data_IF_473893029906
#
_entry.id   IF_473893029906
#
_cell.length_a   1.000
_cell.length_b   1.000
_cell.length_c   1.000
_cell.angle_alpha   90.00
_cell.angle_beta   90.00
_cell.angle_gamma   90.00
#
_symmetry.space_group_name_H-M   'P 1'
#
loop_
_entity.id
_entity.type
_entity.pdbx_description
1 polymer ?
#
# COMPACT_ATOMS: atom_id res chain seq x y z
N UNK A 1 47.86 -22.34 -37.44
CA UNK A 1 46.66 -22.49 -37.07
C UNK A 1 46.09 -22.44 -35.43
N UNK A 2 45.60 -21.45 -34.96
CA UNK A 2 45.44 -21.22 -33.99
C UNK A 2 44.74 -20.30 -33.44
N UNK A 3 43.98 -19.17 -34.51
CA UNK A 3 42.58 -18.59 -34.40
C UNK A 3 41.85 -18.85 -34.02
N UNK A 4 41.17 -19.81 -34.46
CA UNK A 4 40.14 -20.36 -34.95
C UNK A 4 39.17 -20.35 -33.32
N UNK A 5 39.58 -20.59 -32.23
CA UNK A 5 39.16 -21.12 -31.17
C UNK A 5 38.65 -19.62 -30.05
N UNK A 6 39.32 -18.67 -30.49
CA UNK A 6 39.38 -17.29 -29.36
C UNK A 6 38.25 -16.92 -30.44
N UNK A 7 37.44 -16.62 -31.26
CA UNK A 7 36.64 -15.74 -31.77
C UNK A 7 34.92 -16.71 -30.97
N UNK A 8 35.66 -17.95 -31.13
CA UNK A 8 34.02 -18.64 -30.39
C UNK A 8 34.26 -18.78 -29.07
N UNK A 9 35.09 -18.72 -28.26
CA UNK A 9 34.57 -18.51 -26.63
C UNK A 9 34.34 -16.65 -26.80
N UNK A 10 34.77 -16.01 -27.32
CA UNK A 10 34.02 -14.60 -27.40
C UNK A 10 32.26 -14.16 -27.38
N UNK A 11 32.10 -15.30 -28.50
CA UNK A 11 30.96 -14.95 -29.03
C UNK A 11 30.04 -15.95 -27.25
N UNK A 12 30.57 -16.94 -27.10
CA UNK A 12 30.23 -17.60 -25.91
C UNK A 12 29.40 -16.81 -25.24
N UNK A 13 31.16 -15.80 -24.63
CA UNK A 13 30.91 -15.40 -23.12
C UNK A 13 29.53 -14.10 -23.34
N UNK A 14 29.59 -13.45 -24.43
CA UNK A 14 28.45 -12.42 -24.52
C UNK A 14 27.41 -12.91 -24.92
N UNK A 15 27.17 -14.15 -25.80
CA UNK A 15 25.90 -14.97 -25.37
C UNK A 15 25.21 -15.23 -23.61
N UNK A 16 26.17 -15.37 -22.91
CA UNK A 16 25.89 -15.73 -21.09
C UNK A 16 25.89 -14.84 -21.02
N UNK A 17 26.20 -13.73 -21.09
CA UNK A 17 26.06 -12.17 -20.26
C UNK A 17 24.56 -11.47 -21.02
N UNK A 18 24.44 -12.03 -22.26
CA UNK A 18 23.34 -11.08 -22.89
C UNK A 18 21.83 -12.18 -22.00
N UNK A 19 22.05 -13.32 -22.34
CA UNK A 19 21.28 -14.76 -21.37
C UNK A 19 20.87 -13.93 -19.83
N UNK A 20 22.76 -13.51 -19.30
CA UNK A 20 22.56 -13.70 -17.69
C UNK A 20 21.26 -12.07 -17.66
N UNK A 21 21.34 -11.22 -18.13
CA UNK A 21 20.47 -10.17 -18.62
C UNK A 21 19.02 -10.65 -18.60
N UNK A 22 19.02 -11.38 -20.10
CA UNK A 22 17.34 -11.62 -19.72
C UNK A 22 16.92 -12.20 -18.67
N UNK A 23 17.65 -13.43 -18.40
CA UNK A 23 16.78 -14.30 -16.96
C UNK A 23 16.84 -13.00 -15.92
N UNK A 24 17.68 -12.32 -15.61
CA UNK A 24 17.52 -10.96 -14.69
C UNK A 24 16.18 -10.84 -14.38
N UNK A 25 15.72 -9.90 -15.59
CA UNK A 25 14.75 -9.32 -16.30
C UNK A 25 13.28 -10.18 -15.82
N UNK A 26 12.89 -11.25 -15.91
CA UNK A 26 11.96 -12.48 -15.84
C UNK A 26 11.51 -12.89 -14.60
N UNK A 27 12.05 -11.72 -13.82
CA UNK A 27 11.04 -12.24 -12.30
C UNK A 27 9.95 -11.79 -12.69
N UNK A 28 8.58 -12.34 -12.85
CA UNK A 28 7.71 -12.06 -13.20
C UNK A 28 6.70 -11.50 -11.83
N UNK A 29 6.54 -10.86 -11.25
CA UNK A 29 5.71 -10.14 -10.04
C UNK A 29 5.36 -11.26 -9.55
N UNK A 30 4.87 -11.83 -8.05
CA UNK A 30 4.05 -13.10 -7.70
C UNK A 30 2.75 -12.10 -7.20
N UNK A 31 2.97 -10.95 -6.97
CA UNK A 31 1.88 -9.61 -6.87
C UNK A 31 1.25 -8.63 -8.02
N UNK A 32 0.23 -8.68 -8.16
CA UNK A 32 -0.66 -7.21 -8.89
C UNK A 32 0.26 -6.16 -8.11
N UNK A 33 0.86 -5.45 -9.43
CA UNK A 33 1.74 -4.40 -9.43
C UNK A 33 0.72 -2.79 -9.40
N UNK A 34 0.48 -2.27 -8.11
CA UNK A 34 -0.63 -1.39 -8.38
C UNK A 34 -0.18 0.11 -7.78
N UNK A 35 -0.46 1.35 -8.43
CA UNK A 35 0.22 2.57 -7.37
C UNK A 35 -1.53 2.96 -6.63
N UNK A 36 -2.40 1.70 -6.18
CA UNK A 36 -3.73 2.16 -5.22
C UNK A 36 -2.95 1.71 -4.04
N UNK A 37 -3.27 2.54 -3.14
CA UNK A 37 -2.63 2.46 -1.39
C UNK A 37 -3.69 1.30 -0.86
N UNK A 38 -3.11 0.53 0.04
CA UNK A 38 -3.80 0.24 0.70
C UNK A 38 -4.26 0.62 2.32
N UNK A 39 -4.96 1.00 2.96
CA UNK A 39 -5.12 1.55 4.17
C UNK A 39 -5.58 0.01 4.92
N UNK A 40 -4.63 0.12 5.80
CA UNK A 40 -4.48 -0.69 7.12
C UNK A 40 -5.07 -0.26 8.80
N UNK A 41 -6.67 -0.62 8.86
CA UNK A 41 -7.08 0.00 10.09
C UNK A 41 -7.33 -0.88 11.33
N UNK A 42 -6.67 -0.79 12.31
CA UNK A 42 -6.55 -1.86 13.53
C UNK A 42 -7.53 -1.79 14.33
N UNK A 43 -8.11 -3.02 15.41
CA UNK A 43 -9.17 -3.14 16.07
C UNK A 43 -9.56 -2.30 17.51
N UNK A 44 -10.54 -2.38 18.32
CA UNK A 44 -10.74 -1.46 19.10
C UNK A 44 -9.60 -1.32 20.24
N UNK A 45 -9.53 -0.39 21.06
CA UNK A 45 -8.00 -0.62 22.06
C UNK A 45 -6.83 -0.89 21.64
N UNK A 46 -6.12 -0.62 20.15
CA UNK A 46 -5.12 -1.45 20.05
C UNK A 46 -4.50 -0.28 19.32
N UNK A 47 -3.80 -0.11 18.32
CA UNK A 47 -3.11 0.64 17.38
C UNK A 47 -2.60 0.10 16.43
N UNK A 48 -2.07 0.85 15.60
CA UNK A 48 -1.09 0.76 14.17
C UNK A 48 -0.29 -0.52 14.32
N UNK A 49 0.57 -0.48 15.77
CA UNK A 49 1.31 -1.74 15.88
C UNK A 49 0.79 -3.03 16.04
N UNK A 50 -0.80 -3.27 15.89
CA UNK A 50 -1.22 -4.44 15.63
C UNK A 50 -0.60 -5.14 14.18
N UNK A 51 -1.17 -4.05 13.05
CA UNK A 51 -0.45 -4.30 11.51
C UNK A 51 0.80 -4.66 11.50
N UNK A 52 1.76 -4.17 11.82
CA UNK A 52 2.90 -4.08 11.82
C UNK A 52 3.61 -5.37 11.53
N UNK A 53 3.42 -6.94 11.75
CA UNK A 53 3.54 -7.98 11.45
C UNK A 53 3.63 -8.14 10.25
N UNK A 54 1.85 -8.01 9.72
CA UNK A 54 1.20 -8.33 8.48
C UNK A 54 1.74 -7.21 7.11
N UNK A 55 2.41 -5.79 7.68
CA UNK A 55 2.56 -5.16 6.51
C UNK A 55 4.18 -5.41 6.69
N UNK A 56 4.55 -6.30 7.93
CA UNK A 56 6.81 -6.53 7.57
C UNK A 56 6.19 -7.42 6.85
N UNK A 57 5.81 -8.55 6.79
CA UNK A 57 5.46 -9.76 6.03
C UNK A 57 5.56 -9.26 4.36
N UNK A 58 4.32 -8.26 4.30
CA UNK A 58 3.92 -7.66 3.03
C UNK A 58 5.67 -7.08 2.34
N UNK A 59 6.04 -6.32 2.76
CA UNK A 59 7.80 -6.17 3.19
C UNK A 59 8.54 -6.86 2.11
N UNK A 60 8.80 -7.84 3.33
CA UNK A 60 9.95 -9.10 2.99
C UNK A 60 9.17 -9.94 1.85
N UNK A 61 8.37 -10.04 1.05
CA UNK A 61 8.03 -10.60 -0.06
C UNK A 61 8.48 -9.84 -0.64
N UNK A 62 8.23 -8.34 -0.64
CA UNK A 62 8.57 -7.77 -1.79
C UNK A 62 7.77 -7.45 -2.66
N UNK A 63 6.08 -7.14 -1.47
CA UNK A 63 4.90 -6.64 -2.02
C UNK A 63 4.84 -5.16 -2.12
N UNK A 64 5.56 -4.33 -1.18
CA UNK A 64 5.58 -2.96 -1.38
C UNK A 64 6.84 -2.98 -0.62
N UNK A 65 7.65 -1.65 -0.70
CA UNK A 65 8.76 -1.10 -0.18
C UNK A 65 8.40 0.32 0.10
N UNK A 66 7.33 0.68 0.17
CA UNK A 66 6.61 2.53 0.85
C UNK A 66 5.53 1.78 1.81
N UNK A 67 5.83 2.26 3.27
CA UNK A 67 4.83 2.27 3.95
C UNK A 67 4.95 3.96 4.72
N UNK A 68 3.69 4.28 5.23
CA UNK A 68 3.30 5.40 5.48
C UNK A 68 2.56 4.86 7.01
N UNK A 69 2.20 5.80 7.69
CA UNK A 69 1.20 5.64 8.97
C UNK A 69 0.68 7.27 8.87
N UNK A 70 -0.77 7.45 8.96
CA UNK A 70 -1.79 8.04 9.20
C UNK A 70 -2.48 8.18 10.63
N UNK A 71 -2.18 9.32 11.85
CA UNK A 71 -2.60 9.52 12.68
C UNK A 71 -3.66 10.37 12.87
N UNK A 72 -4.75 9.98 13.11
CA UNK A 72 -6.14 10.48 13.38
C UNK A 72 -6.01 10.90 14.74
N UNK A 73 -6.24 11.82 15.14
CA UNK A 73 -6.26 12.41 16.17
C UNK A 73 -8.13 12.80 16.71
N UNK A 74 -7.97 13.22 18.12
CA UNK A 74 -9.69 12.97 18.56
C UNK A 74 -10.79 14.01 17.66
N UNK A 75 -10.13 15.16 17.64
CA UNK A 75 -10.96 15.92 15.89
C UNK A 75 -11.31 15.50 14.69
N UNK A 76 -10.66 14.58 14.65
CA UNK A 76 -10.52 13.66 12.67
C UNK A 76 -9.11 14.61 12.52
N UNK A 77 -8.32 15.42 12.98
CA UNK A 77 -7.55 15.91 12.23
C UNK A 77 -6.30 14.44 11.48
N UNK A 78 -5.74 14.99 10.70
CA UNK A 78 -4.91 14.12 9.94
C UNK A 78 -3.58 14.15 10.10
N UNK A 79 -2.36 13.28 10.28
CA UNK A 79 -1.25 13.51 10.16
C UNK A 79 -0.67 12.59 9.40
N UNK A 80 0.24 13.10 8.16
CA UNK A 80 1.08 11.59 7.32
C UNK A 80 2.36 11.79 7.69
N UNK A 81 2.62 10.30 7.96
CA UNK A 81 4.42 10.60 8.80
C UNK A 81 4.80 9.41 7.25
N UNK A 82 5.86 9.62 7.50
CA UNK A 82 6.58 9.29 6.06
C UNK A 82 6.16 10.11 4.62
N UNK A 83 6.59 9.40 3.43
CA UNK A 83 5.88 9.90 1.90
C UNK A 83 6.48 8.67 1.25
N UNK A 84 5.30 8.37 0.63
CA UNK A 84 5.35 7.74 -1.40
C UNK A 84 5.43 9.10 -2.18
N UNK A 85 6.74 8.62 -3.20
CA UNK A 85 6.39 8.72 -4.48
C UNK A 85 6.04 8.93 -5.12
N UNK A 86 6.23 9.56 -6.43
CA UNK A 86 5.02 9.08 -7.53
C UNK A 86 4.65 8.30 -7.97
N UNK A 87 4.46 6.93 -8.38
CA UNK A 87 4.20 5.86 -9.08
C UNK A 87 5.14 4.79 -8.20
N UNK A 88 5.21 4.87 -6.80
CA UNK A 88 5.13 3.86 -5.53
C UNK A 88 3.91 2.77 -5.95
N UNK A 89 4.72 1.70 -5.42
CA UNK A 89 3.98 0.30 -6.30
C UNK A 89 3.64 -0.58 -4.81
N UNK A 90 2.13 -0.57 -4.47
CA UNK A 90 1.47 -1.13 -3.37
C UNK A 90 1.98 -0.24 -2.37
N UNK A 91 1.60 0.80 -2.29
CA UNK A 91 1.91 1.51 -1.02
C UNK A 91 0.83 1.28 0.71
N UNK A 92 1.16 0.86 1.09
CA UNK A 92 0.78 0.20 2.86
C UNK A 92 0.49 2.12 2.96
N UNK A 93 -0.83 2.38 3.88
CA UNK A 93 -0.83 3.19 4.72
C UNK A 93 -1.39 2.76 6.24
N UNK A 94 -0.67 2.64 7.43
CA UNK A 94 -1.03 1.91 8.72
C UNK A 94 -1.61 3.45 9.38
N UNK A 95 -3.06 3.32 9.54
CA UNK A 95 -3.79 3.83 9.79
C UNK A 95 -3.93 4.00 11.20
N UNK A 96 -3.50 5.14 12.21
CA UNK A 96 -4.29 4.95 13.74
C UNK A 96 -4.75 5.93 14.35
N UNK A 97 -5.64 5.63 14.86
CA UNK A 97 -6.34 6.48 15.73
C UNK A 97 -6.52 6.63 17.21
N UNK A 98 -6.28 7.89 17.28
CA UNK A 98 -6.36 8.20 18.89
C UNK A 98 -7.30 7.69 19.68
N UNK A 99 -8.56 8.10 19.19
CA UNK A 99 -9.55 7.37 20.10
C UNK A 99 -10.02 5.97 19.39
N UNK A 100 -9.28 5.07 20.04
CA UNK A 100 -9.22 3.77 19.15
C UNK A 100 -10.03 2.89 20.10
N UNK A 101 -10.96 3.54 20.83
CA UNK A 101 -12.18 2.81 21.70
C UNK A 101 -13.29 3.52 21.07
N UNK A 102 -13.49 4.12 20.14
CA UNK A 102 -15.06 5.11 19.82
C UNK A 102 -16.16 3.98 19.46
N UNK A 103 -17.20 4.26 20.03
CA UNK A 103 -18.45 3.70 20.08
C UNK A 103 -19.23 4.40 19.22
N UNK A 104 -19.27 5.79 18.39
CA UNK A 104 -19.81 5.91 17.60
C UNK A 104 -19.46 5.42 16.18
N UNK A 105 -20.46 4.95 15.56
CA UNK A 105 -19.55 4.16 14.18
C UNK A 105 -19.41 4.95 13.32
N UNK A 106 -20.30 6.64 13.37
CA UNK A 106 -20.31 7.45 12.16
C UNK A 106 -19.00 7.95 11.97
N UNK A 107 -18.26 8.22 13.48
CA UNK A 107 -17.02 8.87 13.20
C UNK A 107 -15.68 7.79 12.92
N UNK A 108 -16.09 6.36 12.83
CA UNK A 108 -15.12 5.90 12.61
C UNK A 108 -15.35 5.92 10.51
N UNK A 109 -16.63 6.03 9.80
CA UNK A 109 -16.47 6.69 8.68
C UNK A 109 -15.94 7.96 8.20
N UNK A 110 -16.12 8.72 9.33
CA UNK A 110 -15.64 10.75 9.13
C UNK A 110 -13.82 10.07 9.36
N UNK A 111 -13.17 9.41 9.87
CA UNK A 111 -11.92 9.38 10.29
C UNK A 111 -11.71 8.27 8.98
N UNK A 112 -11.95 7.60 8.53
CA UNK A 112 -11.52 7.14 7.61
C UNK A 112 -11.85 7.69 5.76
N UNK A 113 -12.94 8.69 6.23
CA UNK A 113 -12.93 9.84 5.08
C UNK A 113 -12.06 10.97 4.95
N UNK A 114 -11.42 11.41 6.18
CA UNK A 114 -10.47 12.24 6.71
C UNK A 114 -8.91 11.71 6.15
N UNK A 115 -8.61 10.61 6.28
CA UNK A 115 -7.07 9.80 6.08
C UNK A 115 -6.96 10.01 4.71
N UNK A 116 -8.51 9.91 3.57
CA UNK A 116 -8.38 9.34 2.17
C UNK A 116 -8.28 10.75 1.73
N UNK A 117 -8.95 11.99 2.49
CA UNK A 117 -9.22 13.14 1.90
C UNK A 117 -7.48 14.13 1.76
N UNK A 118 -6.99 13.41 3.07
CA UNK A 118 -5.13 13.46 3.37
C UNK A 118 -4.69 12.93 2.30
N UNK A 119 -4.88 11.99 1.87
CA UNK A 119 -3.94 11.62 0.89
C UNK A 119 -4.11 11.61 -0.31
N UNK A 120 -5.79 11.77 -0.67
CA UNK A 120 -5.87 12.50 -1.79
C UNK A 120 -5.11 13.58 -2.39
N UNK A 121 -5.16 14.95 -0.99
CA UNK A 121 -4.83 16.24 -1.33
C UNK A 121 -3.53 16.16 -1.76
N UNK A 122 -2.59 15.18 -1.23
CA UNK A 122 -1.04 15.35 -0.88
C UNK A 122 -0.51 14.46 -2.03
N UNK A 123 -1.27 13.03 -2.49
CA UNK A 123 -0.48 12.29 -3.46
C UNK A 123 -1.92 12.24 -5.06
N UNK A 124 -2.92 13.36 -4.69
CA UNK A 124 -3.56 13.15 -6.11
C UNK A 124 -4.48 11.35 -6.58
N UNK A 125 -4.21 10.26 -5.24
CA UNK A 125 -4.91 9.43 -5.07
C UNK A 125 -6.33 9.42 -5.91
N UNK A 126 -7.12 8.52 -6.77
CA UNK A 126 -8.23 8.30 -6.90
C UNK A 126 -9.01 6.83 -6.68
N UNK A 127 -8.24 6.31 -6.66
CA UNK A 127 -8.74 4.66 -5.98
C UNK A 127 -7.87 4.48 -4.56
N UNK A 128 -8.80 3.45 -4.01
CA UNK A 128 -7.84 2.93 -2.52
C UNK A 128 -8.34 1.38 -2.19
N UNK A 129 -7.91 0.66 -1.91
CA UNK A 129 -7.72 -0.55 -1.02
C UNK A 129 -7.98 0.07 0.53
N UNK A 130 -8.76 -1.20 1.32
CA UNK A 130 -8.40 -1.53 2.62
C UNK A 130 -8.86 -2.33 3.71
N UNK A 131 -8.13 -2.40 4.36
CA UNK A 131 -8.07 -4.33 5.36
C UNK A 131 -8.33 -3.76 6.58
N UNK A 132 -9.16 -4.31 7.31
CA UNK A 132 -10.03 -3.51 8.61
C UNK A 132 -9.98 -4.86 9.66
N UNK A 133 -9.09 -5.16 10.83
CA UNK A 133 -9.58 -5.97 11.82
C UNK A 133 -10.90 -5.23 13.02
N UNK A 134 -11.47 -6.28 13.52
CA UNK A 134 -12.46 -5.97 14.33
C UNK A 134 -13.02 -4.47 14.01
N UNK A 135 -13.05 -4.08 14.98
CA UNK A 135 -13.88 -2.36 15.01
C UNK A 135 -12.89 -1.53 13.59
N UNK A 136 -12.01 -2.10 13.25
CA UNK A 136 -11.53 -1.14 11.70
C UNK A 136 -12.26 -1.56 10.92
N UNK A 137 -13.15 -2.82 11.00
CA UNK A 137 -14.19 -3.03 9.82
C UNK A 137 -15.40 -2.02 9.43
N UNK A 138 -15.30 -1.71 10.97
CA UNK A 138 -16.45 -0.56 10.68
C UNK A 138 -16.17 1.16 10.10
N UNK A 139 -14.92 1.26 10.30
CA UNK A 139 -14.32 2.16 9.48
C UNK A 139 -14.89 2.15 8.08
N UNK A 140 -13.87 0.68 7.41
CA UNK A 140 -14.73 0.73 6.16
C UNK A 140 -16.15 0.70 5.98
N UNK A 141 -17.14 -0.05 6.43
CA UNK A 141 -18.05 -0.05 6.02
C UNK A 141 -18.98 1.36 6.16
N UNK A 142 -18.58 2.39 7.01
CA UNK A 142 -19.07 3.24 7.00
C UNK A 142 -18.17 4.45 5.94
N UNK A 143 -17.05 4.37 6.37
CA UNK A 143 -16.26 5.27 5.00
C UNK A 143 -17.35 5.16 3.37
N UNK A 144 -17.57 3.43 3.29
CA UNK A 144 -18.85 2.91 2.07
C UNK A 144 -19.89 3.78 1.54
N UNK A 145 -20.99 3.60 3.21
CA UNK A 145 -22.08 4.24 3.37
C UNK A 145 -22.18 5.67 3.46
N UNK A 146 -20.80 6.47 3.83
CA UNK A 146 -20.80 8.19 3.37
C UNK A 146 -20.34 8.55 1.91
N UNK A 147 -19.41 7.56 1.59
CA UNK A 147 -18.40 8.43 0.23
C UNK A 147 -18.85 6.75 -0.42
N UNK A 148 -19.27 5.78 -0.62
CA UNK A 148 -19.34 4.71 -1.75
C UNK A 148 -19.45 5.11 -3.63
N UNK A 149 -20.59 6.20 -3.39
CA UNK A 149 -21.12 6.67 -4.20
C UNK A 149 -20.81 8.07 -4.83
N UNK A 150 -20.23 8.49 -4.06
CA UNK A 150 -19.19 10.19 -4.27
C UNK A 150 -18.43 9.94 -5.24
N UNK A 151 -18.33 10.25 -6.43
CA UNK A 151 -17.85 10.14 -7.46
C UNK A 151 -16.34 11.40 -7.19
N UNK A 152 -16.13 12.30 -6.35
CA UNK A 152 -15.17 13.31 -6.06
C UNK A 152 -14.01 12.50 -5.21
N UNK A 153 -14.66 11.37 -4.08
CA UNK A 153 -13.69 10.51 -3.11
C UNK A 153 -12.67 9.28 -4.10
N UNK A 154 -12.01 9.43 -3.60
CA UNK A 154 -11.37 7.98 -4.06
C UNK A 154 -12.37 6.69 -3.58
N UNK A 155 -11.92 6.22 -5.17
CA UNK A 155 -13.04 5.19 -4.73
C UNK A 155 -12.09 3.52 -4.53
N UNK A 156 -12.93 2.64 -3.25
CA UNK A 156 -12.92 1.88 -2.89
C UNK A 156 -12.78 0.36 -3.96
N UNK A 157 -11.93 0.17 -4.01
CA UNK A 157 -11.91 -1.15 -5.14
C UNK A 157 -11.47 -2.25 -4.68
N UNK A 158 -11.16 -2.52 -3.03
CA UNK A 158 -11.08 -3.86 -2.58
C UNK A 158 -10.85 -4.03 -1.13
N UNK A 159 -11.69 -4.67 -0.19
CA UNK A 159 -11.47 -5.10 0.83
C UNK A 159 -11.12 -6.06 1.69
N UNK A 160 -10.69 -6.58 2.77
CA UNK A 160 -9.91 -7.56 3.50
C UNK A 160 -9.95 -7.23 4.94
#
# INVERSE_FOLDING_TARGET
>A
MKKSHIGVVIVIVILAIIGGAVWRQQKHSKYVQSTTPTLFFHGGGSSYHAEEHMVNAAKKAGVTSTVLRADVANNGEVTLHGSMHKGAINPIVEVNYDNNRQLDFNKHGEYATNVVKALQKRYRITKINMVGHSLGNISIIYYMLQNGKNQNMPQLQKTG
#
